data_IF_211734864542
#
_entry.id   IF_211734864542
#
_cell.length_a   1.000
_cell.length_b   1.000
_cell.length_c   1.000
_cell.angle_alpha   90.00
_cell.angle_beta   90.00
_cell.angle_gamma   90.00
#
_symmetry.space_group_name_H-M   'P 1'
#
loop_
_entity.id
_entity.type
_entity.pdbx_description
1 polymer ?
#
# COMPACT_ATOMS: atom_id res chain seq x y z
N UNK A 1 -17.58 -21.70 20.51
CA UNK A 1 -16.66 -21.89 19.17
C UNK A 1 -17.42 -20.56 18.27
N UNK A 2 -17.01 -20.12 17.49
CA UNK A 2 -17.60 -19.17 16.58
C UNK A 2 -17.57 -19.81 15.43
N UNK A 3 -18.89 -19.78 15.19
CA UNK A 3 -19.88 -20.45 13.73
C UNK A 3 -19.36 -19.28 12.54
N UNK A 4 -18.23 -19.82 12.11
CA UNK A 4 -17.65 -19.48 10.59
C UNK A 4 -18.65 -19.72 9.57
N UNK A 5 -19.92 -18.66 9.11
CA UNK A 5 -20.41 -18.89 7.58
C UNK A 5 -18.94 -19.03 6.46
N UNK A 6 -18.49 -19.90 6.07
CA UNK A 6 -17.79 -20.04 5.08
C UNK A 6 -17.93 -19.44 3.76
N UNK A 7 -17.03 -18.22 3.26
CA UNK A 7 -16.87 -17.53 1.91
C UNK A 7 -16.69 -17.83 0.94
N UNK A 8 -17.45 -17.94 -0.21
CA UNK A 8 -16.39 -18.62 -1.15
C UNK A 8 -15.36 -17.95 -1.83
N UNK A 9 -14.31 -18.49 -1.95
CA UNK A 9 -12.88 -18.10 -2.21
C UNK A 9 -12.93 -18.29 -3.73
N UNK A 10 -13.14 -17.68 -4.71
CA UNK A 10 -13.26 -17.45 -6.15
C UNK A 10 -11.81 -17.39 -6.61
N UNK A 11 -10.70 -18.15 -6.10
CA UNK A 11 -9.30 -18.29 -7.11
C UNK A 11 -8.62 -18.07 -7.92
N UNK A 12 -10.24 -17.33 -9.17
CA UNK A 12 -9.84 -16.77 -9.97
C UNK A 12 -9.14 -15.91 -10.58
N UNK A 13 -8.36 -15.87 -11.87
CA UNK A 13 -7.63 -14.32 -12.43
C UNK A 13 -8.78 -13.70 -12.38
N UNK A 14 -8.56 -12.13 -12.20
CA UNK A 14 -9.66 -11.36 -12.02
C UNK A 14 -9.66 -11.13 -13.73
N UNK A 15 -11.27 -11.12 -13.69
CA UNK A 15 -11.94 -11.29 -15.28
C UNK A 15 -11.50 -9.64 -15.58
N UNK A 16 -10.97 -9.54 -16.55
CA UNK A 16 -10.23 -8.57 -17.12
C UNK A 16 -11.67 -7.39 -17.51
N UNK A 17 -11.19 -6.04 -18.06
CA UNK A 17 -12.03 -5.10 -18.55
C UNK A 17 -12.42 -3.84 -17.58
N UNK A 18 -12.90 -3.11 -18.02
CA UNK A 18 -13.30 -1.89 -17.49
C UNK A 18 -14.72 -1.74 -16.94
N UNK A 19 -15.20 -1.61 -15.98
CA UNK A 19 -16.53 -1.82 -15.33
C UNK A 19 -16.89 -0.33 -15.46
N UNK A 20 -16.32 1.04 -14.64
CA UNK A 20 -16.69 2.15 -14.51
C UNK A 20 -16.07 3.21 -14.26
N UNK A 21 -16.25 4.17 -15.04
CA UNK A 21 -14.97 5.66 -14.78
C UNK A 21 -15.67 6.20 -13.41
N UNK A 22 -14.32 6.72 -12.71
CA UNK A 22 -14.60 7.01 -11.75
C UNK A 22 -13.40 8.89 -11.11
N UNK A 23 -13.89 9.55 -11.11
CA UNK A 23 -13.83 10.87 -11.14
C UNK A 23 -12.93 11.00 -8.97
N UNK A 24 -12.07 10.92 -9.16
CA UNK A 24 -11.31 11.00 -7.21
C UNK A 24 -11.18 12.43 -6.70
N UNK A 25 -11.44 13.37 -7.36
CA UNK A 25 -10.79 14.23 -6.81
C UNK A 25 -9.46 15.10 -7.86
N UNK A 26 -8.64 14.42 -7.52
CA UNK A 26 -7.08 14.70 -8.22
C UNK A 26 -7.27 14.33 -9.83
N UNK A 27 -7.91 13.24 -9.97
CA UNK A 27 -8.36 12.78 -11.22
C UNK A 27 -9.20 11.67 -11.90
N UNK A 28 -8.90 11.31 -12.86
CA UNK A 28 -9.96 10.22 -13.11
C UNK A 28 -9.38 9.07 -13.93
N UNK A 29 -10.19 7.57 -13.47
CA UNK A 29 -9.90 6.64 -14.66
C UNK A 29 -10.96 5.69 -14.57
N UNK A 30 -10.57 4.78 -15.12
CA UNK A 30 -11.64 3.35 -15.14
C UNK A 30 -10.79 2.40 -13.87
N UNK A 31 -12.08 2.12 -13.15
CA UNK A 31 -11.85 0.64 -12.76
C UNK A 31 -12.33 -0.51 -13.27
N UNK A 32 -11.86 -1.47 -12.80
CA UNK A 32 -12.07 -3.04 -12.99
C UNK A 32 -13.46 -3.72 -12.85
N UNK A 33 -13.42 -4.69 -13.85
CA UNK A 33 -15.41 -5.34 -13.62
C UNK A 33 -14.56 -5.90 -12.40
N UNK A 34 -13.37 -6.76 -11.81
CA UNK A 34 -12.78 -7.33 -10.79
C UNK A 34 -12.88 -6.82 -9.78
N UNK A 35 -12.72 -5.40 -9.28
CA UNK A 35 -12.93 -4.78 -8.31
C UNK A 35 -14.64 -3.94 -7.66
N UNK A 36 -15.54 -4.17 -9.43
CA UNK A 36 -16.34 -3.23 -9.20
C UNK A 36 -18.05 -4.28 -9.10
N UNK A 37 -17.59 -5.74 -9.51
CA UNK A 37 -18.84 -6.47 -9.98
C UNK A 37 -18.36 -7.57 -9.74
N UNK A 38 -16.96 -8.64 -8.84
CA UNK A 38 -16.67 -9.82 -8.92
C UNK A 38 -16.53 -10.09 -7.51
N UNK A 39 -15.97 -9.51 -6.46
CA UNK A 39 -15.66 -9.49 -5.23
C UNK A 39 -16.36 -8.45 -4.58
N UNK A 40 -16.83 -9.19 -3.12
CA UNK A 40 -17.46 -8.47 -1.74
C UNK A 40 -16.57 -8.05 -1.00
N UNK A 41 -15.16 -8.54 -0.58
CA UNK A 41 -14.10 -8.11 -0.13
C UNK A 41 -12.49 -8.72 -0.23
N UNK A 42 -11.87 -7.63 -0.19
CA UNK A 42 -10.44 -7.72 -0.93
C UNK A 42 -9.93 -7.94 0.50
N UNK A 43 -8.60 -8.57 0.75
CA UNK A 43 -7.77 -8.75 0.94
C UNK A 43 -5.96 -8.03 0.60
N UNK A 44 -5.89 -7.18 0.95
CA UNK A 44 -4.63 -6.39 0.28
C UNK A 44 -3.11 -7.39 0.98
N UNK A 45 -2.61 -7.31 0.06
CA UNK A 45 -1.22 -8.31 0.36
C UNK A 45 0.01 -7.33 -0.29
N UNK A 46 0.65 -6.32 0.40
CA UNK A 46 1.23 -5.63 0.01
C UNK A 46 2.55 -5.89 0.56
N UNK A 47 4.35 -5.49 -0.21
CA UNK A 47 5.28 -5.77 -0.16
C UNK A 47 5.62 -4.11 0.61
N UNK A 48 6.85 -4.90 2.15
CA UNK A 48 7.69 -3.45 2.42
C UNK A 48 8.99 -3.08 1.40
N UNK A 49 8.50 -1.96 1.36
CA UNK A 49 9.21 -1.76 -0.34
C UNK A 49 10.08 0.25 -0.22
N UNK A 50 10.81 0.43 -0.09
CA UNK A 50 11.50 2.25 -0.71
C UNK A 50 10.58 1.78 -2.13
N UNK A 51 10.26 3.21 -2.11
CA UNK A 51 9.75 3.54 -3.34
C UNK A 51 10.61 4.99 -4.08
N UNK A 52 11.33 5.50 -5.33
CA UNK A 52 12.17 6.36 -5.03
C UNK A 52 11.47 7.50 -5.40
N UNK A 53 10.20 7.41 -6.21
CA UNK A 53 9.23 8.97 -5.81
C UNK A 53 8.21 8.76 -4.75
N UNK A 54 7.57 7.85 -4.24
CA UNK A 54 6.54 8.21 -3.20
C UNK A 54 7.44 7.68 -1.92
N UNK A 55 8.78 7.45 -1.75
CA UNK A 55 10.09 7.16 -0.60
C UNK A 55 9.04 5.94 -0.09
N UNK A 56 7.87 5.08 0.03
CA UNK A 56 7.61 3.89 -0.01
C UNK A 56 6.30 3.57 -0.59
N UNK A 57 6.16 1.75 -1.18
CA UNK A 57 5.30 1.40 -1.25
C UNK A 57 4.48 0.11 -0.46
N UNK A 58 3.37 0.37 0.10
CA UNK A 58 3.11 -0.64 0.58
C UNK A 58 1.71 -0.92 0.90
N UNK A 59 0.62 -0.53 1.73
CA UNK A 59 -0.89 -0.66 1.36
C UNK A 59 -1.64 0.10 0.58
N UNK A 60 -1.25 1.46 1.24
CA UNK A 60 -1.71 2.18 -0.03
C UNK A 60 -1.83 2.45 -1.55
N UNK A 61 0.30 2.23 -1.92
CA UNK A 61 -0.06 2.36 -2.61
C UNK A 61 -0.02 0.99 -3.82
N UNK A 62 0.28 -0.11 -3.15
CA UNK A 62 -0.45 -1.75 -3.61
C UNK A 62 -1.71 -1.08 -4.49
N UNK A 63 -2.72 -0.89 -3.70
CA UNK A 63 -3.98 -0.83 -4.07
C UNK A 63 -3.66 0.66 -5.55
N UNK A 64 -3.62 1.86 -5.13
CA UNK A 64 -3.51 3.14 -5.70
C UNK A 64 -2.77 3.00 -7.07
N UNK A 65 -2.11 1.53 -7.23
CA UNK A 65 -0.94 1.66 -8.19
C UNK A 65 -1.57 -0.03 -9.21
N UNK A 66 -2.22 -0.66 -8.87
CA UNK A 66 -2.87 -1.93 -8.88
C UNK A 66 -3.20 -1.78 -10.06
N UNK A 67 -2.25 -1.69 -11.50
CA UNK A 67 -2.75 -1.08 -12.86
C UNK A 67 -3.20 -2.75 -13.82
N UNK A 68 -4.32 -2.53 -14.54
CA UNK A 68 -4.98 -3.78 -15.20
C UNK A 68 -5.70 -4.52 -13.70
N UNK A 69 -5.77 -4.62 -12.61
CA UNK A 69 -5.87 -5.01 -11.85
C UNK A 69 -6.99 -4.68 -11.23
N UNK A 70 -6.80 -3.57 -10.31
CA UNK A 70 -7.89 -2.50 -9.72
C UNK A 70 -8.30 -1.32 -10.87
N UNK A 71 -7.28 -1.01 -11.84
CA UNK A 71 -7.92 0.51 -12.35
C UNK A 71 -6.69 0.52 -13.70
N UNK A 72 -7.08 1.53 -14.15
CA UNK A 72 -6.79 1.68 -16.18
C UNK A 72 -5.45 2.53 -15.16
N UNK A 73 -4.06 2.41 -16.23
CA UNK A 73 -2.89 3.32 -16.19
C UNK A 73 -2.08 3.90 -15.56
N UNK A 74 -2.43 3.73 -14.10
CA UNK A 74 -1.88 4.05 -13.07
C UNK A 74 -0.50 4.86 -13.12
N UNK A 75 0.61 4.40 -13.96
CA UNK A 75 1.40 5.66 -14.07
C UNK A 75 1.32 6.66 -14.33
N UNK A 76 0.54 7.48 -14.95
CA UNK A 76 0.11 8.74 -14.86
C UNK A 76 -0.20 9.79 -13.78
N UNK A 77 -0.25 8.11 -12.49
CA UNK A 77 -0.37 9.49 -11.29
C UNK A 77 0.89 9.25 -10.22
N UNK A 78 2.05 9.46 -10.83
CA UNK A 78 3.35 9.57 -10.50
C UNK A 78 4.02 11.01 -9.90
N UNK A 79 3.53 11.76 -10.68
CA UNK A 79 3.74 13.17 -10.68
C UNK A 79 3.19 13.85 -8.91
N UNK A 80 4.08 14.50 -8.53
CA UNK A 80 4.51 15.56 -7.37
C UNK A 80 4.45 13.99 -6.47
N UNK A 81 5.57 13.30 -6.45
CA UNK A 81 5.78 11.88 -6.05
C UNK A 81 4.42 11.32 -5.45
N UNK A 82 3.53 11.11 -6.08
CA UNK A 82 2.44 10.10 -6.24
C UNK A 82 1.49 11.19 -5.39
N UNK A 83 1.55 12.18 -4.97
CA UNK A 83 0.67 13.05 -4.28
C UNK A 83 -0.15 13.36 -4.96
N UNK A 84 -1.53 14.17 -4.94
CA UNK A 84 -2.45 13.56 -3.85
C UNK A 84 -2.96 11.64 -4.34
N UNK A 85 -2.66 11.58 -5.53
CA UNK A 85 -3.31 10.41 -6.37
C UNK A 85 -3.37 9.00 -5.82
N UNK A 86 -2.04 8.90 -4.28
CA UNK A 86 -2.16 7.55 -3.86
C UNK A 86 -3.36 7.39 -2.65
N UNK A 87 -3.42 8.63 -2.02
CA UNK A 87 -4.66 8.96 -0.70
C UNK A 87 -6.20 8.66 -1.76
N UNK A 88 -6.01 9.68 -3.11
CA UNK A 88 -7.55 10.10 -3.16
C UNK A 88 -8.00 8.85 -3.94
N UNK A 89 -7.12 7.98 -4.87
CA UNK A 89 -7.65 6.61 -5.61
C UNK A 89 -7.82 5.64 -4.49
N UNK A 90 -7.15 5.31 -3.02
CA UNK A 90 -7.31 4.63 -2.00
C UNK A 90 -8.62 4.62 -1.59
N UNK A 91 -9.24 6.21 -1.71
CA UNK A 91 -10.69 6.88 -1.07
C UNK A 91 -11.56 6.59 -1.58
N UNK A 92 -11.13 5.97 -3.00
CA UNK A 92 -12.46 5.50 -3.98
C UNK A 92 -13.58 4.85 -3.45
N UNK A 93 -14.79 5.16 -3.02
CA UNK A 93 -15.74 3.98 -2.44
C UNK A 93 -15.62 2.51 -3.02
N UNK A 94 -15.77 2.36 -4.41
CA UNK A 94 -15.64 1.05 -4.44
C UNK A 94 -14.60 0.19 -4.21
N UNK A 95 -13.39 0.80 -4.14
CA UNK A 95 -11.97 0.14 -3.91
C UNK A 95 -12.11 0.06 -2.08
N UNK A 96 -12.21 0.98 -1.59
CA UNK A 96 -12.20 1.27 0.08
C UNK A 96 -13.48 0.64 0.89
N UNK A 97 -14.38 0.51 0.49
CA UNK A 97 -15.26 -0.31 1.20
C UNK A 97 -15.35 -2.01 1.09
N UNK A 98 -14.46 -2.15 -0.14
CA UNK A 98 -14.00 -3.79 -0.34
C UNK A 98 -12.62 -4.39 0.39
N UNK A 99 -12.14 -3.12 0.73
CA UNK A 99 -10.94 -3.40 1.57
C UNK A 99 -11.23 -4.11 3.06
N UNK A 100 -10.76 -4.97 3.51
CA UNK A 100 -11.32 -5.57 4.88
C UNK A 100 -9.94 -5.65 5.68
N UNK A 101 -8.88 -5.84 5.03
CA UNK A 101 -7.73 -6.39 5.52
C UNK A 101 -6.41 -6.03 4.88
N UNK A 102 -5.46 -5.91 5.56
CA UNK A 102 -3.58 -6.05 5.05
C UNK A 102 -3.02 -6.68 5.47
N UNK A 103 -2.49 -7.77 5.43
CA UNK A 103 -0.94 -8.50 5.52
C UNK A 103 -0.24 -7.91 4.44
N UNK A 104 0.67 -7.27 5.22
CA UNK A 104 1.75 -7.06 4.81
C UNK A 104 3.23 -7.71 4.32
N UNK A 105 3.69 -8.28 3.60
CA UNK A 105 4.58 -9.52 3.59
C UNK A 105 6.14 -8.42 4.06
N UNK A 106 6.67 -8.75 5.49
CA UNK A 106 7.59 -8.37 5.46
C UNK A 106 8.84 -9.36 5.66
N UNK A 107 8.81 -10.69 4.95
CA UNK A 107 9.87 -11.91 5.18
C UNK A 107 10.87 -11.09 4.42
N UNK A 108 11.05 -10.53 3.64
CA UNK A 108 12.09 -9.84 2.83
C UNK A 108 11.66 -8.22 2.28
N UNK A 109 12.33 -7.30 3.18
CA UNK A 109 12.21 -6.07 2.48
C UNK A 109 13.14 -5.05 1.40
N UNK A 110 12.57 -4.17 0.77
CA UNK A 110 13.55 -3.94 -0.08
C UNK A 110 13.87 -2.12 0.48
N UNK A 111 15.32 -1.84 1.04
CA UNK A 111 15.49 -0.35 1.61
C UNK A 111 15.66 0.59 0.60
N UNK A 112 16.62 -0.06 -0.65
CA UNK A 112 16.93 0.66 -1.74
C UNK A 112 16.81 1.01 -2.82
N UNK A 113 16.82 1.68 -3.88
CA UNK A 113 16.84 0.84 -5.47
C UNK A 113 15.77 0.38 -5.83
N UNK A 114 14.46 0.36 -4.86
CA UNK A 114 12.91 -0.41 -5.52
C UNK A 114 12.64 0.95 -6.82
N UNK A 115 11.34 0.68 -6.85
CA UNK A 115 10.28 0.21 -6.74
C UNK A 115 9.84 -1.57 -6.99
N UNK A 116 10.74 -1.76 -8.25
CA UNK A 116 11.25 -3.02 -8.69
C UNK A 116 11.86 -3.54 -7.99
N UNK A 117 12.16 -5.23 -7.62
CA UNK A 117 13.03 -6.22 -7.04
C UNK A 117 14.50 -5.54 -7.55
N UNK A 118 15.39 -5.28 -6.84
CA UNK A 118 17.04 -4.47 -6.85
C UNK A 118 17.35 -5.72 -6.52
N UNK A 119 18.98 -5.98 -7.34
CA UNK A 119 19.94 -6.55 -7.03
C UNK A 119 19.86 -6.77 -5.12
N UNK A 120 20.31 -8.38 -4.48
CA UNK A 120 20.44 -8.75 -3.62
C UNK A 120 20.58 -7.38 -2.18
N UNK A 121 21.98 -6.73 -2.68
CA UNK A 121 22.62 -6.08 -1.76
C UNK A 121 21.73 -4.66 -1.36
N UNK A 122 20.70 -4.14 -1.74
CA UNK A 122 19.52 -3.05 -1.63
C UNK A 122 18.25 -3.44 -0.72
N UNK A 123 18.39 -5.45 -0.38
CA UNK A 123 17.35 -6.27 0.56
C UNK A 123 17.80 -6.39 1.70
N UNK A 124 16.80 -6.60 2.64
CA UNK A 124 16.96 -7.55 3.86
C UNK A 124 16.01 -7.95 4.27
N UNK A 125 16.29 -9.04 5.32
CA UNK A 125 15.53 -9.93 5.53
C UNK A 125 15.33 -9.53 7.10
N UNK A 126 13.69 -9.01 6.89
CA UNK A 126 12.62 -8.40 8.26
C UNK A 126 12.01 -9.67 8.74
N UNK A 127 12.34 -10.92 8.33
CA UNK A 127 11.43 -12.35 8.83
C UNK A 127 10.18 -11.86 9.40
N UNK A 128 9.26 -10.79 8.94
CA UNK A 128 8.06 -10.34 9.75
C UNK A 128 7.03 -10.79 8.95
N UNK A 129 5.70 -10.94 9.55
CA UNK A 129 4.73 -10.71 8.89
C UNK A 129 3.44 -9.37 9.31
N UNK A 130 2.98 -8.13 9.08
CA UNK A 130 2.39 -7.19 9.78
C UNK A 130 0.38 -7.35 9.16
N UNK A 131 -0.20 -6.90 10.46
CA UNK A 131 -0.87 -7.25 10.21
C UNK A 131 -1.89 -5.69 10.26
N UNK A 132 -3.36 -5.15 9.70
CA UNK A 132 -3.50 -4.17 10.30
C UNK A 132 -5.15 -3.91 9.30
N UNK A 133 -5.68 -3.13 10.12
CA UNK A 133 -6.81 -2.91 9.77
C UNK A 133 -6.48 -1.30 8.84
N UNK A 134 -5.49 -0.82 9.74
CA UNK A 134 -5.10 0.86 9.24
C UNK A 134 -4.40 0.69 8.34
N UNK A 135 -4.53 0.89 6.92
CA UNK A 135 -3.66 1.13 5.91
C UNK A 135 -2.41 2.44 6.31
N UNK A 136 -2.93 2.95 6.87
CA UNK A 136 -1.65 4.60 6.98
C UNK A 136 -0.86 4.08 8.04
N UNK A 137 -1.41 3.79 8.85
CA UNK A 137 -0.42 3.11 10.06
C UNK A 137 0.51 2.47 9.26
N UNK A 138 -0.09 1.44 9.13
CA UNK A 138 1.18 0.08 8.19
C UNK A 138 1.69 0.85 7.59
N UNK A 139 1.76 1.60 6.45
CA UNK A 139 2.93 2.20 5.71
C UNK A 139 3.68 3.16 6.58
N UNK A 140 3.36 3.95 7.49
CA UNK A 140 3.69 4.62 8.08
C UNK A 140 5.13 3.77 9.17
N UNK A 141 4.64 2.76 9.84
CA UNK A 141 5.45 2.10 10.31
C UNK A 141 7.07 1.32 9.71
N UNK A 142 6.13 0.85 8.08
CA UNK A 142 6.76 0.10 7.14
C UNK A 142 7.65 1.11 6.74
N UNK A 143 7.32 2.53 6.55
CA UNK A 143 8.68 3.12 6.11
C UNK A 143 9.42 3.84 6.80
N UNK A 144 9.22 3.18 8.41
CA UNK A 144 10.54 3.77 9.60
C UNK A 144 11.05 2.92 9.42
N UNK A 145 10.72 1.36 9.44
CA UNK A 145 11.10 0.23 9.21
C UNK A 145 12.67 0.34 8.05
N UNK A 146 12.18 1.03 6.92
CA UNK A 146 12.63 0.67 5.17
C UNK A 146 14.14 1.96 5.86
N UNK A 147 13.22 2.97 6.41
CA UNK A 147 14.83 3.84 6.83
C UNK A 147 15.63 3.32 7.75
N UNK A 148 15.45 2.87 9.13
CA UNK A 148 16.34 2.12 9.88
C UNK A 148 17.23 1.31 8.73
N UNK A 149 17.07 0.17 8.09
CA UNK A 149 17.23 -0.38 7.37
C UNK A 149 18.09 0.12 6.72
N UNK A 150 18.00 1.16 5.43
CA UNK A 150 18.70 2.34 4.66
C UNK A 150 20.26 2.85 5.46
N UNK A 151 19.82 3.29 7.16
CA UNK A 151 20.73 3.66 7.87
C UNK A 151 21.33 2.95 8.68
N UNK A 152 21.29 1.37 8.56
CA UNK A 152 22.32 0.26 9.23
C UNK A 152 23.48 -0.16 8.05
N UNK A 153 22.93 -0.07 6.83
CA UNK A 153 23.23 -0.36 5.34
C UNK A 153 24.07 -0.06 4.46
N UNK A 154 23.81 1.41 5.06
CA UNK A 154 24.80 2.56 4.04
C UNK A 154 25.46 3.35 4.68
N UNK A 155 25.41 3.52 6.26
CA UNK A 155 26.28 4.37 7.16
C UNK A 155 25.69 5.50 7.48
N UNK A 156 24.61 6.22 6.28
CA UNK A 156 24.16 7.84 6.61
C UNK A 156 22.55 7.30 6.32
N UNK A 157 21.98 8.28 7.65
CA UNK A 157 20.75 8.71 7.58
C UNK A 157 20.14 9.50 5.91
N UNK A 158 20.13 8.48 4.76
CA UNK A 158 20.30 9.52 3.64
C UNK A 158 18.99 9.92 3.96
N UNK A 159 18.86 11.19 3.75
CA UNK A 159 17.78 12.02 3.95
C UNK A 159 16.72 11.96 2.80
N UNK A 160 15.40 11.52 3.09
CA UNK A 160 14.20 11.37 1.97
C UNK A 160 14.21 12.68 1.96
N UNK A 161 13.91 12.49 0.21
CA UNK A 161 13.16 13.69 -0.53
C UNK A 161 12.03 14.26 0.05
N UNK A 162 12.40 15.52 0.74
CA UNK A 162 10.85 15.75 1.71
C UNK A 162 9.96 15.79 1.41
N UNK A 163 9.52 15.74 -0.26
CA UNK A 163 7.79 14.91 -0.69
C UNK A 163 7.53 13.87 -1.03
N UNK A 164 8.80 12.93 -0.46
CA UNK A 164 8.62 11.22 -0.40
C UNK A 164 8.18 11.01 1.25
N UNK A 165 6.78 10.36 0.59
CA UNK A 165 5.68 10.02 2.05
C UNK A 165 4.83 11.22 2.34
N UNK A 166 4.63 12.14 1.27
CA UNK A 166 3.64 12.84 1.37
C UNK A 166 2.63 12.68 1.52
N UNK A 167 2.07 11.59 0.87
CA UNK A 167 0.96 10.68 0.82
C UNK A 167 0.24 10.69 2.18
N UNK A 168 1.32 10.00 3.00
CA UNK A 168 0.88 9.54 4.45
C UNK A 168 0.20 10.84 5.27
N UNK A 169 0.20 11.68 5.14
CA UNK A 169 0.23 13.37 5.94
C UNK A 169 -1.37 13.74 4.86
N UNK A 170 -1.16 13.42 3.76
CA UNK A 170 -2.80 13.55 2.49
C UNK A 170 -3.79 12.30 3.11
N UNK A 171 -3.15 10.84 3.11
CA UNK A 171 -4.27 10.11 3.09
C UNK A 171 -5.11 10.31 5.23
N UNK A 172 -3.91 10.14 5.94
CA UNK A 172 -4.43 10.66 7.32
C UNK A 172 -5.56 11.88 7.24
N UNK A 173 -4.94 13.04 6.40
CA UNK A 173 -6.17 14.22 6.52
C UNK A 173 -7.09 13.61 5.61
N UNK A 174 -7.53 12.59 4.79
CA UNK A 174 -8.65 12.48 4.43
C UNK A 174 -9.73 11.20 5.18
N UNK A 175 -8.76 10.98 6.62
CA UNK A 175 -9.23 10.04 7.65
C UNK A 175 -9.46 8.62 6.87
N UNK A 176 -8.42 8.17 6.38
CA UNK A 176 -8.06 6.75 6.38
C UNK A 176 -7.03 6.11 6.59
N UNK A 177 -7.04 7.37 8.12
CA UNK A 177 -5.74 6.02 8.93
C UNK A 177 -5.31 7.32 9.95
N UNK A 178 -3.83 6.80 10.68
CA UNK A 178 -3.37 7.29 11.54
C UNK A 178 -1.76 6.60 10.84
N UNK A 179 -1.05 8.71 10.82
CA UNK A 179 0.05 8.65 10.40
C UNK A 179 1.38 9.09 10.96
N UNK A 180 0.54 9.19 12.73
CA UNK A 180 1.62 9.69 14.04
C UNK A 180 1.76 8.39 14.95
N UNK A 181 3.47 7.83 14.17
CA UNK A 181 4.05 6.93 15.15
C UNK A 181 3.50 6.95 16.77
N UNK A 182 2.83 7.61 17.51
CA UNK A 182 2.61 7.75 18.64
C UNK A 182 1.24 7.93 18.83
N UNK A 183 0.40 7.16 18.01
CA UNK A 183 -0.82 7.13 18.09
C UNK A 183 -1.15 5.73 17.34
N UNK A 184 0.16 5.10 16.78
CA UNK A 184 0.24 4.15 16.52
C UNK A 184 0.37 2.76 17.76
N UNK A 185 -0.42 1.81 17.85
CA UNK A 185 -0.02 0.72 18.71
C UNK A 185 0.31 -0.20 17.96
N UNK A 186 1.55 -0.81 17.79
CA UNK A 186 2.40 -1.57 17.61
C UNK A 186 2.83 -2.95 18.29
N UNK A 187 1.67 -4.09 18.36
CA UNK A 187 1.96 -5.01 19.34
C UNK A 187 2.94 -5.90 18.49
N UNK A 188 3.23 -6.04 18.75
CA UNK A 188 4.48 -7.84 18.59
C UNK A 188 4.29 -8.96 19.41
N UNK A 189 4.22 -10.07 18.35
CA UNK A 189 4.13 -11.56 19.13
C UNK A 189 4.80 -12.24 18.05
N UNK A 190 5.97 -12.93 18.75
CA UNK A 190 6.67 -13.86 18.81
C UNK A 190 5.71 -14.75 18.63
N UNK A 191 6.66 -15.81 17.94
CA UNK A 191 5.92 -17.16 17.79
C UNK A 191 6.92 -18.41 17.56
#
# INVERSE_FOLDING_TARGET
MVEAVGVRFDGGKPKGGWAKRVDFGSGKTRLSNFIVNQIDALINVPNIKQHPLAGFTGALKNISHAGGTIMEGPNRFHTNSCDPYIADIYAVKEIREKIRFHISNGLKGIFDRGAEPPPPQFQWFLNSIFLSFDPVALDTIGAELVDQARSQHRGEKLRRDPRALKYLKTAAGRGLGINDPRRIALVKLTV
#
